data_IF_901499787530
#
_entry.id   IF_901499787530
#
_cell.length_a   1.000
_cell.length_b   1.000
_cell.length_c   1.000
_cell.angle_alpha   90.00
_cell.angle_beta   90.00
_cell.angle_gamma   90.00
#
_symmetry.space_group_name_H-M   'P 1'
#
loop_
_entity.id
_entity.type
_entity.pdbx_description
1 polymer ?
#
# COMPACT_ATOMS: atom_id res chain seq x y z
N UNK A 1 -14.57 -9.50 -7.91
CA UNK A 1 -14.20 -8.22 -6.54
C UNK A 1 -14.18 -9.12 -5.12
N UNK A 2 -15.14 -10.25 -4.78
CA UNK A 2 -15.69 -11.06 -4.19
C UNK A 2 -14.30 -11.89 -2.61
N UNK A 3 -13.04 -11.98 -3.27
CA UNK A 3 -12.20 -12.70 -2.55
C UNK A 3 -11.81 -12.05 -1.48
N UNK A 4 -12.10 -10.47 -1.14
CA UNK A 4 -12.02 -9.85 0.19
C UNK A 4 -13.05 -9.89 1.30
N UNK A 5 -13.93 -10.53 1.22
CA UNK A 5 -15.16 -10.42 2.40
C UNK A 5 -14.40 -11.49 3.64
N UNK A 6 -14.39 -11.59 4.34
CA UNK A 6 -14.56 -12.51 5.32
C UNK A 6 -16.13 -12.55 5.98
N UNK A 7 -15.60 -14.20 5.95
CA UNK A 7 -17.55 -14.33 6.44
C UNK A 7 -17.59 -14.47 7.63
N UNK A 8 -18.33 -13.56 8.11
CA UNK A 8 -18.50 -12.92 9.18
C UNK A 8 -19.23 -11.38 9.54
N UNK A 9 -20.92 -11.22 9.33
CA UNK A 9 -21.13 -10.14 9.07
C UNK A 9 -20.91 -9.53 10.55
N UNK A 10 -20.06 -8.78 10.63
CA UNK A 10 -19.69 -7.30 11.41
C UNK A 10 -19.09 -6.45 10.96
N UNK A 11 -19.52 -5.41 11.31
CA UNK A 11 -19.00 -3.87 10.62
C UNK A 11 -17.98 -4.01 10.97
N UNK A 12 -16.58 -4.01 10.11
CA UNK A 12 -15.39 -3.85 10.68
C UNK A 12 -15.24 -2.35 11.11
N UNK A 13 -14.70 -2.12 11.96
CA UNK A 13 -14.45 -0.62 12.35
C UNK A 13 -13.01 -0.31 11.17
N UNK A 14 -13.44 0.97 10.99
CA UNK A 14 -12.59 1.76 9.86
C UNK A 14 -11.27 1.03 10.29
N UNK A 15 -10.61 1.20 11.88
CA UNK A 15 -9.05 0.89 12.53
C UNK A 15 -9.25 -0.08 12.23
N UNK A 16 -9.89 -1.35 11.85
CA UNK A 16 -9.53 -3.03 11.73
C UNK A 16 -9.30 -3.10 9.77
N UNK A 17 -10.23 -2.24 9.58
CA UNK A 17 -10.11 -2.38 8.10
C UNK A 17 -8.65 -1.70 7.64
N UNK A 18 -8.17 -0.67 8.27
CA UNK A 18 -6.89 0.02 7.79
C UNK A 18 -6.10 -0.72 8.53
N UNK A 19 -5.70 -1.67 9.50
CA UNK A 19 -4.89 -2.39 9.68
C UNK A 19 -4.73 -3.90 8.66
N UNK A 20 -5.85 -3.96 8.35
CA UNK A 20 -5.94 -5.27 7.17
C UNK A 20 -5.18 -4.79 5.95
N UNK A 21 -5.35 -3.45 5.78
CA UNK A 21 -4.64 -2.81 4.23
C UNK A 21 -3.26 -2.44 4.59
N UNK A 22 -2.91 -2.15 5.52
CA UNK A 22 -1.35 -1.89 6.10
C UNK A 22 -0.46 -3.01 6.63
N UNK A 23 -1.20 -4.53 6.88
CA UNK A 23 -0.92 -5.54 6.86
C UNK A 23 -0.43 -6.10 5.63
N UNK A 24 -1.49 -5.88 4.68
CA UNK A 24 -1.31 -6.41 3.51
C UNK A 24 -0.08 -5.91 2.83
N UNK A 25 -0.11 -4.41 2.78
CA UNK A 25 1.04 -3.87 2.11
C UNK A 25 2.40 -4.01 2.64
N UNK A 26 2.80 -4.50 3.68
CA UNK A 26 3.48 -5.27 4.44
C UNK A 26 4.36 -5.81 3.87
N UNK A 27 3.41 -7.17 3.68
CA UNK A 27 3.56 -8.24 3.14
C UNK A 27 3.93 -8.20 2.24
N UNK A 28 3.17 -7.39 1.09
CA UNK A 28 3.26 -7.34 -0.41
C UNK A 28 5.36 -6.59 -0.71
N UNK A 29 4.97 -5.64 0.35
CA UNK A 29 6.49 -4.79 0.35
C UNK A 29 7.83 -6.04 0.60
N UNK A 30 7.25 -6.85 1.71
CA UNK A 30 8.41 -7.89 1.89
C UNK A 30 8.86 -9.07 0.54
N UNK A 31 7.67 -9.50 0.52
CA UNK A 31 7.75 -10.15 -1.04
C UNK A 31 8.54 -9.89 -1.92
N UNK A 32 8.32 -7.75 -2.28
CA UNK A 32 9.17 -7.57 -3.43
C UNK A 32 10.35 -7.20 -3.54
N UNK A 33 11.03 -7.08 -1.99
CA UNK A 33 12.71 -6.81 -1.48
C UNK A 33 13.06 -8.54 -1.53
N UNK A 34 12.06 -9.92 -0.77
CA UNK A 34 12.61 -10.96 -1.27
C UNK A 34 12.72 -11.20 -2.57
N UNK A 35 12.19 -10.97 -3.59
CA UNK A 35 12.30 -11.38 -4.96
C UNK A 35 13.26 -10.04 -6.02
N UNK A 36 13.98 -9.57 -5.20
CA UNK A 36 14.77 -8.66 -5.88
C UNK A 36 14.34 -7.49 -6.79
N UNK A 37 13.02 -7.18 -6.50
CA UNK A 37 12.06 -6.49 -7.51
C UNK A 37 12.95 -4.98 -7.65
N UNK A 38 12.47 -4.96 -8.97
CA UNK A 38 13.30 -3.11 -9.15
C UNK A 38 12.36 -2.08 -8.61
N UNK A 39 10.92 -2.17 -8.58
CA UNK A 39 9.79 -1.40 -8.21
C UNK A 39 8.70 -1.85 -8.35
N UNK A 40 7.94 -1.09 -7.27
CA UNK A 40 6.51 -1.88 -7.27
C UNK A 40 5.72 -0.50 -7.03
N UNK A 41 4.24 -0.13 -7.67
CA UNK A 41 3.26 0.27 -8.06
C UNK A 41 2.05 -0.10 -6.47
N UNK A 42 1.85 0.58 -5.47
CA UNK A 42 0.91 0.06 -4.31
C UNK A 42 -0.40 1.74 -4.60
N UNK A 43 -1.84 0.47 -5.11
CA UNK A 43 -2.66 1.34 -5.44
C UNK A 43 -3.52 1.57 -3.99
N UNK A 44 -3.84 2.76 -3.29
CA UNK A 44 -4.17 2.87 -1.59
C UNK A 44 -5.90 3.68 -2.19
N UNK A 45 -6.39 3.89 -3.47
CA UNK A 45 -7.34 4.91 -3.63
C UNK A 45 -7.25 6.17 -3.28
N UNK A 46 -8.35 7.70 -3.62
CA UNK A 46 -8.46 8.19 -3.77
C UNK A 46 -9.05 8.99 -2.37
N UNK A 47 -9.28 8.48 -1.72
CA UNK A 47 -10.11 8.68 -0.48
C UNK A 47 -9.91 9.95 0.61
N UNK A 48 -10.09 9.56 1.91
CA UNK A 48 -9.59 10.32 3.05
C UNK A 48 -7.65 10.75 3.04
N UNK A 49 -6.95 9.78 2.19
CA UNK A 49 -5.74 9.99 1.81
C UNK A 49 -4.87 9.27 3.42
N UNK A 50 -5.97 8.82 4.15
CA UNK A 50 -5.39 8.13 5.44
C UNK A 50 -4.42 6.82 5.06
N UNK A 51 -4.63 5.78 4.29
CA UNK A 51 -3.96 4.81 3.87
C UNK A 51 -2.49 5.29 3.11
N UNK A 52 -2.70 6.58 2.10
CA UNK A 52 -1.75 6.92 1.85
C UNK A 52 -0.75 7.39 2.72
N UNK A 53 -0.75 8.13 3.59
CA UNK A 53 -0.24 8.48 4.44
C UNK A 53 0.56 7.68 5.46
N UNK A 54 -0.24 6.70 5.67
CA UNK A 54 0.71 5.63 6.32
C UNK A 54 1.41 4.62 5.79
N UNK A 55 1.30 4.59 4.32
CA UNK A 55 2.10 3.68 3.54
C UNK A 55 3.49 4.78 3.27
N UNK A 56 3.70 6.07 3.52
CA UNK A 56 4.46 6.99 3.01
C UNK A 56 5.19 7.19 4.33
N UNK A 57 4.92 7.37 5.49
CA UNK A 57 5.14 7.20 6.57
C UNK A 57 6.52 5.49 7.18
N UNK A 58 5.74 4.46 6.22
CA UNK A 58 5.99 2.91 6.55
C UNK A 58 7.13 3.25 5.57
N UNK A 59 7.30 3.62 4.39
CA UNK A 59 7.94 3.72 3.33
C UNK A 59 9.08 4.64 3.75
N UNK A 60 9.32 5.98 4.42
CA UNK A 60 10.06 6.89 4.38
C UNK A 60 10.64 6.12 5.68
N UNK A 61 10.67 5.18 6.23
CA UNK A 61 11.34 4.99 7.40
C UNK A 61 11.89 3.50 6.83
N UNK A 62 11.83 2.91 6.27
CA UNK A 62 12.40 1.82 5.52
C UNK A 62 13.85 1.93 4.35
N UNK A 63 15.04 1.69 5.43
CA UNK A 63 16.26 1.50 4.51
C UNK A 63 16.23 0.95 3.30
N UNK A 64 15.53 -0.06 3.24
CA UNK A 64 15.82 -0.77 1.68
C UNK A 64 14.87 -0.15 0.56
N UNK A 65 14.07 1.23 0.79
CA UNK A 65 13.52 1.84 -0.64
C UNK A 65 14.63 3.04 -0.93
N UNK A 66 15.02 3.04 -2.35
CA UNK A 66 15.55 4.26 -3.19
C UNK A 66 14.84 5.40 -2.78
N UNK A 67 13.55 5.15 -3.23
CA UNK A 67 12.65 6.43 -3.15
C UNK A 67 11.23 6.16 -3.36
N UNK A 68 10.44 7.12 -2.80
CA UNK A 68 8.97 6.49 -3.68
C UNK A 68 8.40 7.85 -3.24
N UNK A 69 7.48 8.09 -4.62
CA UNK A 69 6.49 9.32 -5.14
C UNK A 69 4.91 8.80 -5.41
N UNK A 70 3.92 10.11 -5.13
CA UNK A 70 2.75 9.44 -5.74
C UNK A 70 2.89 9.18 -7.39
N UNK A 71 2.10 8.36 -7.85
CA UNK A 71 2.22 7.88 -9.27
C UNK A 71 1.57 9.31 -10.14
N UNK A 72 2.04 9.06 -11.21
CA UNK A 72 1.49 10.07 -12.51
C UNK A 72 0.02 9.81 -13.02
N UNK A 73 -0.52 10.95 -12.53
CA UNK A 73 -1.82 11.02 -13.01
C UNK A 73 -2.49 10.31 -14.25
N UNK A 74 -1.60 10.52 -15.02
CA UNK A 74 -1.60 9.72 -16.38
C UNK A 74 -2.03 8.41 -16.35
N UNK A 75 -1.74 7.12 -15.61
CA UNK A 75 -1.35 6.42 -15.63
C UNK A 75 -2.03 5.03 -14.67
N UNK A 76 -2.42 5.95 -13.08
CA UNK A 76 -3.18 5.76 -12.39
C UNK A 76 -3.69 6.17 -11.44
N UNK A 77 -4.44 7.36 -11.73
CA UNK A 77 -4.74 8.51 -11.01
C UNK A 77 -4.30 8.87 -9.83
N UNK A 78 -4.86 9.27 -8.88
CA UNK A 78 -4.21 10.29 -7.84
C UNK A 78 -4.10 9.32 -6.37
N UNK A 79 -4.30 7.96 -6.64
CA UNK A 79 -4.41 7.06 -6.09
C UNK A 79 -3.59 5.69 -5.75
N UNK A 80 -2.14 6.47 -6.19
CA UNK A 80 -1.19 5.01 -6.06
C UNK A 80 0.14 5.62 -5.90
N UNK A 81 1.25 5.36 -5.73
CA UNK A 81 2.18 5.41 -4.93
C UNK A 81 3.31 4.38 -5.63
N UNK A 82 4.34 5.18 -6.24
CA UNK A 82 5.67 4.30 -7.46
C UNK A 82 6.67 4.18 -6.08
N UNK A 83 6.80 2.75 -5.65
CA UNK A 83 7.90 2.69 -4.91
C UNK A 83 9.12 1.82 -5.75
N UNK A 84 10.37 2.34 -5.94
CA UNK A 84 12.30 1.84 -5.96
C UNK A 84 12.61 1.34 -4.82
N UNK A 85 12.89 0.39 -4.74
CA UNK A 85 13.38 -0.80 -4.25
C UNK A 85 15.41 -0.18 -4.46
N UNK A 86 16.04 -0.35 -3.17
CA UNK A 86 17.30 -0.48 -3.48
C UNK A 86 18.17 -1.33 -3.91
#
# INVERSE_FOLDING_TARGET
>A
LDALRPDGGGDMSSAAILRLQLDTFEDALGRALATDMHEIVFIHGSGSGTLRKEIHKLLSRNKDIKFFEDSRKEKFGYGATLVRLK
#
